data_IF_646273446710
#
_entry.id   IF_646273446710
#
_cell.length_a   1.000
_cell.length_b   1.000
_cell.length_c   1.000
_cell.angle_alpha   90.00
_cell.angle_beta   90.00
_cell.angle_gamma   90.00
#
_symmetry.space_group_name_H-M   'P 1'
#
loop_
_entity.id
_entity.type
_entity.pdbx_description
1 polymer ?
#
# COMPACT_ATOMS: atom_id res chain seq x y z
N UNK A 1 5.41 -15.36 5.00
CA UNK A 1 6.63 -14.96 5.21
C UNK A 1 6.43 -13.63 6.13
N UNK A 2 4.90 -13.27 5.59
CA UNK A 2 4.56 -11.92 6.17
C UNK A 2 4.39 -11.96 7.81
N UNK A 3 3.61 -13.09 8.04
CA UNK A 3 3.48 -13.21 9.45
C UNK A 3 4.84 -13.02 10.16
N UNK A 4 6.08 -13.36 9.50
CA UNK A 4 7.50 -13.31 10.13
C UNK A 4 8.28 -11.86 9.84
N UNK A 5 7.50 -10.89 8.89
CA UNK A 5 7.98 -10.30 8.34
C UNK A 5 9.18 -9.74 7.33
N UNK A 6 8.83 -11.38 6.74
CA UNK A 6 10.33 -11.84 5.76
C UNK A 6 9.83 -11.07 4.60
N UNK A 7 10.37 -9.92 4.77
CA UNK A 7 9.63 -9.11 2.97
C UNK A 7 10.72 -9.11 1.87
N UNK A 8 11.72 -10.06 2.19
CA UNK A 8 12.92 -10.08 1.00
C UNK A 8 12.36 -11.93 0.28
N UNK A 9 11.94 -12.63 1.46
CA UNK A 9 11.58 -13.96 0.76
C UNK A 9 10.19 -13.61 0.12
N UNK A 10 9.16 -12.59 0.43
CA UNK A 10 7.93 -12.69 -0.56
C UNK A 10 8.16 -12.00 -1.33
N UNK A 11 8.70 -10.75 -1.65
CA UNK A 11 10.18 -10.86 -3.12
C UNK A 11 10.25 -11.52 -3.75
N UNK A 12 11.27 -12.59 -3.38
CA UNK A 12 11.31 -13.44 -4.34
C UNK A 12 10.78 -14.46 -4.68
N UNK A 13 9.60 -15.09 -3.77
CA UNK A 13 8.40 -16.12 -3.83
C UNK A 13 7.39 -15.75 -4.86
N UNK A 14 7.26 -13.76 -5.44
CA UNK A 14 6.58 -13.50 -5.74
C UNK A 14 7.10 -13.53 -7.80
N UNK A 15 8.21 -13.60 -7.93
CA UNK A 15 8.77 -13.16 -9.04
C UNK A 15 8.57 -14.99 -9.60
N UNK A 16 8.01 -16.09 -8.99
CA UNK A 16 7.97 -17.24 -9.00
C UNK A 16 6.51 -18.11 -9.88
N UNK A 17 6.14 -17.07 -9.13
CA UNK A 17 4.73 -16.81 -9.44
C UNK A 17 3.40 -16.62 -10.49
N UNK A 18 2.25 -17.05 -11.32
CA UNK A 18 1.64 -16.45 -11.67
C UNK A 18 1.28 -15.02 -11.37
N UNK A 19 1.39 -14.02 -12.17
CA UNK A 19 0.57 -12.77 -12.31
C UNK A 19 -0.72 -12.56 -12.00
N UNK A 20 -0.72 -12.03 -10.65
CA UNK A 20 -2.46 -11.82 -10.42
C UNK A 20 -2.87 -11.01 -9.17
N UNK A 21 -4.11 -9.97 -9.02
CA UNK A 21 -4.11 -9.42 -7.92
C UNK A 21 -3.24 -9.34 -6.31
N UNK A 22 -3.77 -10.77 -5.83
CA UNK A 22 -3.17 -10.89 -4.59
C UNK A 22 -1.46 -10.95 -5.00
N UNK A 23 -1.18 -11.30 -5.82
CA UNK A 23 0.38 -11.37 -5.62
C UNK A 23 0.79 -10.41 -5.61
N UNK A 24 0.67 -9.25 -7.17
CA UNK A 24 0.44 -7.85 -6.90
C UNK A 24 0.51 -6.95 -5.34
N UNK A 25 -0.30 -7.34 -4.90
CA UNK A 25 -0.63 -6.76 -3.22
C UNK A 25 0.72 -7.65 -2.59
N UNK A 26 1.03 -8.40 -2.30
CA UNK A 26 2.15 -9.09 -1.40
C UNK A 26 3.48 -8.31 -2.13
N UNK A 27 3.43 -8.42 -3.55
CA UNK A 27 4.75 -7.69 -3.89
C UNK A 27 4.73 -5.94 -3.70
N UNK A 28 3.59 -5.64 -3.78
CA UNK A 28 3.55 -3.98 -3.61
C UNK A 28 3.52 -3.86 -1.80
N UNK A 29 3.03 -4.49 -0.74
CA UNK A 29 3.28 -4.65 0.47
C UNK A 29 4.47 -4.89 0.78
N UNK A 30 5.53 -6.12 0.11
CA UNK A 30 6.94 -6.19 0.58
C UNK A 30 7.80 -4.75 0.41
N UNK A 31 7.36 -4.31 -0.83
CA UNK A 31 8.37 -3.22 -1.37
C UNK A 31 7.69 -1.89 -0.35
N UNK A 32 6.72 -1.52 0.33
CA UNK A 32 6.12 -0.52 1.14
C UNK A 32 6.60 -0.70 2.28
N UNK A 33 6.88 -1.97 2.92
CA UNK A 33 7.58 -1.98 4.10
C UNK A 33 8.86 -1.85 3.98
N UNK A 34 9.83 -2.21 2.94
CA UNK A 34 10.89 -1.78 2.63
C UNK A 34 11.47 -0.51 2.13
N UNK A 35 10.31 0.54 1.96
CA UNK A 35 10.37 1.57 1.87
C UNK A 35 10.90 2.13 0.28
N UNK A 36 10.87 0.99 -0.20
CA UNK A 36 11.09 1.13 -1.87
C UNK A 36 9.62 1.31 -2.63
N UNK A 37 8.39 1.27 -2.01
CA UNK A 37 7.13 1.19 -3.46
C UNK A 37 6.84 1.68 -4.16
N UNK A 38 7.25 3.01 -4.39
CA UNK A 38 7.81 3.63 -5.62
C UNK A 38 8.68 3.89 -6.72
N UNK A 39 9.93 2.89 -6.14
CA UNK A 39 10.83 2.43 -7.24
C UNK A 39 10.44 1.13 -7.59
N UNK A 40 9.41 0.51 -6.96
CA UNK A 40 9.74 -1.09 -7.34
C UNK A 40 8.30 -1.38 -8.11
N UNK A 41 7.21 -0.46 -8.20
CA UNK A 41 5.70 -0.39 -8.88
C UNK A 41 5.95 -1.11 -9.74
N UNK A 42 7.05 -0.68 -10.71
CA UNK A 42 6.56 -1.18 -12.80
C UNK A 42 7.76 -2.09 -12.56
N UNK A 43 7.93 -2.81 -11.84
CA UNK A 43 9.02 -4.06 -11.44
C UNK A 43 8.29 -5.47 -12.11
N UNK A 44 6.89 -5.17 -11.42
CA UNK A 44 5.95 -6.09 -11.30
C UNK A 44 5.12 -6.00 -11.87
N UNK A 45 3.80 -6.72 -12.40
CA UNK A 45 2.10 -6.38 -13.28
C UNK A 45 1.77 -6.01 -11.83
N UNK A 46 0.93 -5.12 -12.48
CA UNK A 46 -0.25 -4.29 -11.97
C UNK A 46 -1.63 -4.02 -12.50
N UNK A 47 -2.18 -4.81 -11.98
CA UNK A 47 -3.46 -4.60 -12.18
C UNK A 47 -4.32 -3.56 -11.55
N UNK A 48 -4.28 -1.93 -12.05
CA UNK A 48 -4.96 -0.81 -11.74
C UNK A 48 -4.67 -1.05 -9.98
N UNK A 49 -5.51 0.01 -9.51
CA UNK A 49 -5.56 0.47 -7.79
C UNK A 49 -5.63 -1.01 -7.59
N UNK A 50 -6.38 -2.12 -7.51
CA UNK A 50 -6.01 -3.47 -7.09
C UNK A 50 -4.84 -4.20 -7.00
N UNK A 51 -3.71 -3.43 -7.54
CA UNK A 51 -2.78 -4.02 -6.86
C UNK A 51 -1.77 -3.63 -5.89
N UNK A 52 -2.82 -2.51 -4.90
CA UNK A 52 -2.44 -1.80 -3.28
C UNK A 52 -3.37 -2.21 -2.57
N UNK A 53 -5.07 -2.41 -3.29
CA UNK A 53 -5.65 -2.68 -2.31
C UNK A 53 -6.85 -3.74 -3.21
N UNK A 54 -6.80 -4.74 -2.69
CA UNK A 54 -7.94 -6.07 -2.66
C UNK A 54 -9.81 -5.34 -2.24
N UNK A 55 -10.69 -5.44 -2.79
CA UNK A 55 -11.96 -4.93 -2.13
C UNK A 55 -12.20 -6.13 -1.30
N UNK A 56 -12.92 -5.33 -0.35
CA UNK A 56 -13.62 -5.98 1.19
C UNK A 56 -15.33 -6.14 0.60
N UNK A 57 -15.66 -6.97 0.38
CA UNK A 57 -17.13 -7.20 -0.07
C UNK A 57 -17.40 -8.45 0.17
N UNK A 58 -18.81 -8.66 0.16
CA UNK A 58 -19.52 -10.09 0.17
C UNK A 58 -19.17 -11.05 -0.81
N UNK A 59 -18.40 -10.79 -1.56
CA UNK A 59 -17.56 -11.65 -2.50
C UNK A 59 -16.38 -11.80 -2.91
N UNK A 60 -15.47 -11.02 -1.74
CA UNK A 60 -14.36 -11.37 -1.32
C UNK A 60 -14.06 -12.87 -0.91
N UNK A 61 -13.18 -13.21 -0.88
CA UNK A 61 -12.22 -14.77 -0.39
C UNK A 61 -11.12 -14.18 1.00
N UNK A 62 -11.66 -15.51 1.88
CA UNK A 62 -10.65 -15.23 3.03
C UNK A 62 -9.25 -14.59 2.95
N UNK A 63 -8.57 -15.29 1.26
CA UNK A 63 -7.33 -14.40 0.99
C UNK A 63 -7.48 -13.30 1.27
N UNK A 64 -8.43 -12.92 0.12
CA UNK A 64 -8.15 -10.85 -0.07
C UNK A 64 -8.94 -10.30 0.86
N UNK A 65 -9.30 -10.65 1.92
CA UNK A 65 -10.09 -10.19 3.53
C UNK A 65 -8.77 -9.85 3.86
N UNK A 66 -7.76 -11.36 4.62
CA UNK A 66 -6.97 -11.34 5.03
C UNK A 66 -5.61 -10.46 4.32
N UNK A 67 -4.96 -9.98 2.99
CA UNK A 67 -4.11 -9.10 2.36
C UNK A 67 -4.98 -7.72 2.54
N UNK A 68 -6.29 -7.61 2.27
CA UNK A 68 -6.29 -5.66 2.72
C UNK A 68 -6.34 -5.84 4.19
N UNK A 69 -6.86 -6.96 4.94
CA UNK A 69 -6.87 -6.08 5.93
C UNK A 69 -5.32 -5.99 7.02
N UNK A 70 -4.49 -6.97 6.12
CA UNK A 70 -3.04 -6.81 6.79
C UNK A 70 -1.86 -5.27 5.92
N UNK A 71 -2.59 -4.74 4.72
CA UNK A 71 -2.11 -3.56 3.94
C UNK A 71 -2.76 -2.56 5.32
N UNK A 72 -3.81 -2.84 5.59
CA UNK A 72 -4.74 -1.40 6.06
C UNK A 72 -3.69 -0.71 7.47
N UNK A 73 -3.60 -2.33 8.05
CA UNK A 73 -3.12 -2.67 9.59
C UNK A 73 -1.89 -1.85 9.65
N UNK A 74 -0.94 -1.79 8.67
CA UNK A 74 0.29 -1.80 8.14
C UNK A 74 0.32 0.22 7.75
N UNK A 75 -0.87 0.35 7.22
CA UNK A 75 -1.22 1.98 6.71
C UNK A 75 -1.24 2.40 8.19
N UNK A 76 -1.74 2.14 9.24
CA UNK A 76 -2.65 2.56 10.82
C UNK A 76 -3.90 2.84 10.22
N UNK A 77 -4.56 2.50 9.48
CA UNK A 77 -5.89 2.39 9.74
C UNK A 77 -6.86 1.35 10.46
N UNK A 78 -7.28 1.52 11.50
CA UNK A 78 -7.34 0.51 12.14
C UNK A 78 -8.64 0.33 11.96
N UNK A 79 -9.75 0.97 11.42
CA UNK A 79 -10.85 0.90 10.90
C UNK A 79 -11.36 -0.09 10.17
N UNK A 80 -10.24 0.42 8.60
CA UNK A 80 -10.31 -0.63 7.56
C UNK A 80 -10.03 -2.18 7.91
N UNK A 81 -8.85 -2.28 8.57
CA UNK A 81 -7.90 -3.38 9.20
C UNK A 81 -9.66 -3.75 9.93
N UNK A 82 -9.71 -3.86 10.99
CA UNK A 82 -10.66 -4.50 11.52
C UNK A 82 -12.32 -4.64 11.03
N UNK A 83 -12.64 -3.79 9.89
CA UNK A 83 -13.91 -4.28 9.00
C UNK A 83 -13.02 -5.77 7.81
N UNK A 84 -11.86 -5.70 7.53
CA UNK A 84 -11.25 -6.82 6.77
C UNK A 84 -10.89 -7.90 7.77
N UNK A 85 -10.60 -7.69 8.76
CA UNK A 85 -10.69 -8.83 9.99
C UNK A 85 -11.47 -9.72 10.08
N UNK A 86 -12.72 -8.93 10.86
CA UNK A 86 -13.81 -9.63 10.74
C UNK A 86 -14.58 -10.56 9.61
N UNK A 87 -14.60 -10.07 8.55
CA UNK A 87 -15.16 -10.49 7.39
C UNK A 87 -13.79 -11.81 7.33
N UNK A 88 -12.64 -11.30 6.81
CA UNK A 88 -11.28 -12.55 6.79
C UNK A 88 -11.84 -13.56 7.65
N UNK A 89 -12.23 -13.45 9.75
CA UNK A 89 -12.96 -14.52 10.50
C UNK A 89 -13.64 -15.09 9.82
N UNK A 90 -14.92 -14.44 8.72
CA UNK A 90 -16.39 -15.09 8.77
C UNK A 90 -16.05 -15.83 7.65
N UNK A 91 -15.27 -15.71 6.71
CA UNK A 91 -14.41 -16.15 5.53
C UNK A 91 -13.67 -17.78 5.60
N UNK A 92 -12.93 -17.47 6.74
CA UNK A 92 -11.83 -18.31 6.78
C UNK A 92 -12.77 -19.87 7.39
N UNK A 93 -12.26 -20.72 7.17
CA UNK A 93 -12.45 -22.03 7.53
C UNK A 93 -13.01 -22.52 8.71
N UNK A 94 -14.13 -23.06 8.75
CA UNK A 94 -14.95 -23.48 10.14
C UNK A 94 -15.29 -21.70 11.10
N UNK A 95 -15.23 -20.83 10.68
CA UNK A 95 -15.10 -19.34 10.66
C UNK A 95 -14.19 -19.28 12.15
N UNK A 96 -13.24 -19.86 11.78
CA UNK A 96 -11.84 -20.11 12.93
C UNK A 96 -10.80 -19.88 12.35
N UNK A 97 -10.27 -18.54 12.46
CA UNK A 97 -8.28 -17.93 12.51
C UNK A 97 -8.25 -17.10 13.18
N UNK A 98 -7.29 -18.25 13.99
CA UNK A 98 -6.35 -17.69 15.55
C UNK A 98 -5.43 -16.27 15.04
N UNK A 99 -4.93 -16.34 13.77
CA UNK A 99 -4.43 -15.16 13.08
C UNK A 99 -5.26 -14.16 12.90
N UNK A 100 -6.77 -13.98 12.97
CA UNK A 100 -7.59 -13.22 13.13
C UNK A 100 -7.81 -12.54 14.64
N UNK A 101 -8.39 -13.60 15.51
CA UNK A 101 -8.19 -13.11 16.67
C UNK A 101 -7.22 -12.71 17.26
N UNK A 102 -5.91 -12.70 16.39
CA UNK A 102 -4.77 -12.10 17.39
C UNK A 102 -4.94 -10.48 16.57
N UNK A 103 -5.10 -10.24 15.45
CA UNK A 103 -5.25 -9.02 14.52
C UNK A 103 -6.10 -8.22 15.01
N UNK A 104 -7.59 -8.77 15.96
CA UNK A 104 -8.78 -7.87 16.14
C UNK A 104 -7.85 -7.45 17.97
N UNK A 105 -7.28 -8.61 18.33
CA UNK A 105 -6.59 -8.13 19.58
C UNK A 105 -6.02 -7.00 19.42
N UNK A 106 -5.37 -6.71 18.58
CA UNK A 106 -3.64 -5.89 18.49
C UNK A 106 -4.68 -4.78 18.03
N UNK A 107 -5.42 -4.60 17.09
CA UNK A 107 -6.59 -3.42 16.80
C UNK A 107 -7.26 -2.94 17.80
N UNK A 108 -7.88 -3.44 18.49
CA UNK A 108 -8.73 -3.78 19.86
C UNK A 108 -7.68 -2.39 21.07
N UNK A 109 -6.19 -3.41 21.17
CA UNK A 109 -5.74 -2.47 21.78
C UNK A 109 -4.67 -1.27 21.02
N UNK A 110 -4.77 -0.79 20.38
CA UNK A 110 -4.25 0.08 19.56
C UNK A 110 -5.55 1.09 19.63
N UNK A 111 -6.62 0.94 19.29
CA UNK A 111 -7.66 1.98 19.31
C UNK A 111 -8.19 2.00 20.79
N UNK A 112 -7.67 1.55 22.17
CA UNK A 112 -7.89 1.91 23.08
C UNK A 112 -8.97 0.79 23.82
N UNK A 113 -9.65 -0.06 22.87
CA UNK A 113 -10.61 -0.67 23.33
C UNK A 113 -10.25 -1.87 24.28
N UNK A 114 -9.41 -1.85 25.24
CA UNK A 114 -9.44 -2.74 26.22
C UNK A 114 -10.37 -3.56 26.95
N UNK A 115 -11.54 -3.95 26.77
CA UNK A 115 -12.85 -4.66 26.96
C UNK A 115 -12.42 -4.87 26.03
N UNK A 116 -12.95 -5.07 24.44
CA UNK A 116 -12.89 -6.11 23.20
C UNK A 116 -11.40 -6.44 23.22
N UNK A 117 -10.20 -5.75 23.42
CA UNK A 117 -8.66 -6.68 23.20
C UNK A 117 -8.64 -7.78 24.39
N UNK A 118 -9.51 -7.62 25.59
CA UNK A 118 -9.91 -8.59 26.96
C UNK A 118 -10.44 -9.80 26.46
N UNK A 119 -11.21 -9.53 25.40
CA UNK A 119 -12.11 -10.73 25.23
C UNK A 119 -10.88 -11.65 24.26
N UNK A 120 -10.60 -10.76 23.01
CA UNK A 120 -9.30 -11.41 22.17
C UNK A 120 -8.64 -11.70 23.03
N UNK A 121 -7.67 -11.40 23.85
CA UNK A 121 -6.57 -11.73 24.45
C UNK A 121 -7.17 -13.11 25.08
N UNK A 122 -7.97 -13.47 25.96
CA UNK A 122 -8.44 -14.22 26.70
C UNK A 122 -8.95 -15.76 25.83
N UNK A 123 -9.26 -15.76 24.43
CA UNK A 123 -9.37 -17.00 22.98
C UNK A 123 -7.89 -17.44 23.26
N UNK A 124 -7.00 -16.36 22.73
CA UNK A 124 -5.42 -16.29 22.42
C UNK A 124 -5.06 -16.85 24.01
N UNK A 125 -5.21 -16.84 24.65
CA UNK A 125 -4.19 -17.27 26.52
C UNK A 125 -4.60 -18.80 26.17
N UNK A 126 -5.87 -19.09 26.11
CA UNK A 126 -6.04 -20.52 25.96
C UNK A 126 -5.32 -21.69 24.91
N UNK A 127 -4.73 -20.62 23.94
CA UNK A 127 -3.61 -21.66 22.98
C UNK A 127 -2.21 -21.94 23.14
N UNK A 128 -1.88 -23.01 22.89
CA UNK A 128 -0.45 -23.58 23.31
C UNK A 128 0.64 -22.65 22.87
N UNK A 129 0.61 -21.68 21.70
CA UNK A 129 1.16 -21.13 20.96
C UNK A 129 1.56 -19.25 20.88
N UNK A 130 0.07 -18.83 21.35
CA UNK A 130 -0.15 -17.75 22.00
C UNK A 130 -0.10 -17.50 23.21
N UNK A 131 -0.60 -17.77 24.35
CA UNK A 131 -0.43 -17.69 25.65
C UNK A 131 0.76 -16.52 25.81
N UNK A 132 1.57 -17.02 26.05
CA UNK A 132 2.62 -16.11 26.42
C UNK A 132 2.31 -14.43 25.80
N UNK A 133 2.27 -15.04 24.54
CA UNK A 133 1.94 -13.40 23.41
C UNK A 133 0.82 -12.34 24.19
N UNK A 134 -0.15 -13.30 24.51
CA UNK A 134 -1.54 -12.68 25.16
C UNK A 134 -0.83 -12.10 26.41
N UNK A 135 -0.46 -12.90 27.08
CA UNK A 135 -0.22 -12.57 28.79
C UNK A 135 0.79 -10.97 28.78
N UNK A 136 1.58 -11.20 27.41
CA UNK A 136 2.44 -9.43 27.44
C UNK A 136 1.99 -8.51 27.14
N UNK A 137 0.60 -8.81 26.34
CA UNK A 137 -0.15 -7.73 25.86
C UNK A 137 -1.77 -7.37 27.14
N UNK A 138 -1.72 -7.69 27.99
CA UNK A 138 -2.95 -8.02 28.57
C UNK A 138 -3.17 -6.37 29.06
N UNK A 139 -4.45 -5.62 28.94
CA UNK A 139 -4.36 -4.07 29.09
C UNK A 139 -3.81 -3.95 30.99
N UNK A 140 -3.54 -2.90 31.14
CA UNK A 140 -2.59 -2.65 32.08
C UNK A 140 -1.50 -3.75 32.62
N UNK A 141 -1.17 -4.35 31.84
CA UNK A 141 -0.12 -5.49 32.18
C UNK A 141 1.15 -5.43 30.84
N UNK A 142 0.93 -4.30 29.98
CA UNK A 142 1.44 -4.56 29.06
C UNK A 142 3.17 -4.64 29.33
N UNK A 143 4.13 -5.63 28.50
CA UNK A 143 5.52 -5.26 28.83
C UNK A 143 6.00 -4.11 27.91
N UNK A 144 6.96 -3.25 28.08
CA UNK A 144 7.99 -2.78 27.90
C UNK A 144 7.57 -2.30 26.09
N UNK A 145 8.16 -3.33 25.40
CA UNK A 145 7.85 -3.08 23.96
C UNK A 145 6.65 -3.30 23.43
N UNK A 146 5.70 -3.53 24.25
CA UNK A 146 4.68 -3.58 23.81
C UNK A 146 4.28 -2.24 24.13
N UNK A 147 4.30 -1.72 24.73
CA UNK A 147 3.77 -0.39 25.43
C UNK A 147 4.52 0.73 24.36
N UNK A 148 5.98 0.55 23.82
CA UNK A 148 6.53 1.22 22.80
C UNK A 148 5.84 0.94 21.39
N UNK A 149 5.04 -0.18 21.20
CA UNK A 149 4.63 -0.25 19.57
C UNK A 149 3.38 0.06 19.73
N UNK A 150 2.72 -0.10 21.17
CA UNK A 150 1.17 0.73 21.16
C UNK A 150 1.79 2.33 20.57
N UNK A 151 2.25 3.41 21.28
CA UNK A 151 2.55 4.73 21.40
C UNK A 151 2.68 4.69 19.54
N UNK A 152 4.01 3.86 19.08
CA UNK A 152 4.16 4.01 17.58
C UNK A 152 3.01 3.91 16.60
N UNK A 153 2.21 2.69 17.01
CA UNK A 153 1.30 2.38 16.12
C UNK A 153 0.03 3.50 16.58
N UNK A 154 -0.53 4.33 17.83
CA UNK A 154 -1.32 4.75 18.13
C UNK A 154 -0.99 6.13 17.05
N UNK A 155 0.55 6.90 17.27
CA UNK A 155 0.92 7.66 16.12
C UNK A 155 0.52 8.20 14.63
N UNK A 156 -0.43 6.99 14.47
CA UNK A 156 -0.71 7.06 13.05
C UNK A 156 -2.62 6.70 12.86
N UNK A 157 -3.01 6.80 14.00
CA UNK A 157 -4.36 6.91 14.01
C UNK A 157 -4.72 8.44 13.40
N UNK A 158 -5.75 8.45 12.99
CA UNK A 158 -6.94 9.41 12.36
C UNK A 158 -7.24 10.13 13.67
N UNK A 159 -7.47 11.36 14.08
CA UNK A 159 -8.15 11.83 14.58
C UNK A 159 -9.57 11.67 14.70
N UNK A 160 -10.06 11.62 14.01
CA UNK A 160 -11.93 12.25 13.38
C UNK A 160 -12.28 10.11 12.81
N UNK A 161 -13.38 9.57 13.80
CA UNK A 161 -13.75 8.24 13.37
C UNK A 161 -14.58 9.05 11.85
N UNK A 162 -14.65 8.81 10.68
CA UNK A 162 -15.20 8.82 10.23
C UNK A 162 -16.07 7.75 9.32
N UNK A 163 -17.05 7.92 8.74
CA UNK A 163 -17.62 6.47 8.38
C UNK A 163 -16.89 6.53 6.74
N UNK A 164 -16.70 5.05 6.74
CA UNK A 164 -16.26 4.90 5.39
C UNK A 164 -16.94 3.63 4.95
N UNK A 165 -17.15 3.59 3.50
CA UNK A 165 -17.54 2.17 3.36
C UNK A 165 -16.32 1.91 2.05
N UNK A 166 -16.00 0.55 2.05
CA UNK A 166 -14.64 0.30 2.02
C UNK A 166 -13.85 0.22 1.09
N UNK A 167 -14.84 -0.14 -0.17
CA UNK A 167 -13.97 -0.08 -1.53
C UNK A 167 -14.06 1.25 -2.05
N UNK A 168 -14.83 1.86 -2.30
CA UNK A 168 -15.05 3.68 -2.78
C UNK A 168 -14.28 4.87 -2.18
N UNK A 169 -13.63 4.57 -0.89
CA UNK A 169 -12.78 5.66 -0.01
C UNK A 169 -11.46 5.66 0.65
N UNK A 170 -11.07 4.45 -0.84
CA UNK A 170 -9.72 4.40 -0.20
C UNK A 170 -8.33 5.74 -0.12
N UNK A 171 -8.91 6.73 -1.51
CA UNK A 171 -8.16 8.00 -1.44
C UNK A 171 -8.32 8.81 -0.07
N UNK A 172 -9.73 8.65 0.19
CA UNK A 172 -10.47 9.56 1.40
C UNK A 172 -9.46 8.96 2.57
N UNK A 173 -9.73 7.93 2.95
CA UNK A 173 -8.60 7.12 3.74
C UNK A 173 -7.16 7.33 4.04
N UNK A 174 -6.52 7.30 2.99
CA UNK A 174 -5.05 7.60 2.81
C UNK A 174 -4.53 9.30 3.15
N UNK A 175 -5.54 9.94 2.62
CA UNK A 175 -5.90 11.47 2.81
C UNK A 175 -5.62 11.52 4.34
N UNK A 176 -6.97 10.91 4.88
CA UNK A 176 -6.59 11.21 6.69
C UNK A 176 -5.64 10.26 7.80
N UNK A 177 -5.12 9.73 6.98
CA UNK A 177 -3.93 9.24 7.25
C UNK A 177 -2.80 10.05 6.86
N UNK A 178 -2.48 10.72 6.13
CA UNK A 178 -1.34 11.96 5.69
C UNK A 178 -2.02 13.34 6.77
N UNK A 179 -3.33 13.40 6.67
CA UNK A 179 -3.49 14.82 7.85
C UNK A 179 -3.16 14.07 9.55
N UNK A 180 -3.31 12.53 10.36
CA UNK A 180 -3.04 12.52 11.67
C UNK A 180 -1.80 12.60 11.72
N UNK A 181 -0.64 11.79 10.44
CA UNK A 181 0.54 11.74 10.84
C UNK A 181 1.39 12.43 9.25
N UNK A 182 1.94 13.38 8.86
CA UNK A 182 2.42 13.54 7.82
C UNK A 182 3.83 12.49 7.54
N UNK A 183 4.11 12.60 8.60
CA UNK A 183 5.76 11.64 8.39
C UNK A 183 5.47 9.96 7.98
N UNK A 184 4.32 9.71 7.76
CA UNK A 184 3.19 8.59 7.50
C UNK A 184 4.08 7.97 5.76
N UNK A 185 5.35 7.91 5.45
CA UNK A 185 5.74 7.90 4.70
C UNK A 185 4.96 6.65 3.49
N UNK A 186 4.59 5.26 4.22
CA UNK A 186 3.93 4.58 3.51
C UNK A 186 2.78 5.07 2.76
N UNK A 187 1.86 5.95 3.93
CA UNK A 187 0.13 6.13 3.09
C UNK A 187 0.97 7.16 2.40
N UNK A 188 1.55 8.10 2.40
CA UNK A 188 2.39 8.73 1.27
C UNK A 188 2.77 8.28 -0.24
N UNK A 189 2.89 7.26 -0.09
CA UNK A 189 3.70 6.46 -1.07
C UNK A 189 2.74 5.55 -1.87
N UNK A 190 2.03 4.84 -0.98
CA UNK A 190 0.71 4.41 -1.11
C UNK A 190 -0.45 5.31 -2.20
N UNK A 191 -0.46 6.48 -1.49
CA UNK A 191 -1.47 7.42 -2.10
C UNK A 191 -0.95 7.88 -3.75
N UNK A 192 0.22 8.18 -3.59
CA UNK A 192 0.73 8.64 -4.56
C UNK A 192 0.96 7.49 -5.79
N UNK A 193 1.30 6.27 -5.29
CA UNK A 193 1.06 4.98 -6.12
C UNK A 193 -0.22 4.94 -7.04
N UNK A 194 -1.35 4.80 -6.06
CA UNK A 194 -2.31 4.68 -6.09
C UNK A 194 -3.26 5.87 -7.49
N UNK A 195 -3.17 6.80 -7.04
CA UNK A 195 -3.22 7.57 -8.05
C UNK A 195 -2.48 7.40 -9.63
N UNK A 196 -1.11 7.20 -9.43
CA UNK A 196 -0.57 6.13 -10.94
C UNK A 196 -1.13 5.31 -11.66
N UNK A 197 -1.65 4.14 -10.71
CA UNK A 197 -1.75 2.98 -11.00
C UNK A 197 -3.78 3.46 -11.70
N UNK A 198 -4.13 4.64 -11.21
CA UNK A 198 -5.68 4.54 -11.57
C UNK A 198 -5.25 6.14 -12.83
N UNK A 199 -3.80 5.96 -13.19
CA UNK A 199 -3.59 6.60 -14.16
C UNK A 199 -4.51 8.83 -14.29
N UNK A 200 -4.84 8.50 -12.50
CA UNK A 200 -5.37 10.10 -12.08
C UNK A 200 -4.40 11.13 -12.59
N UNK A 201 -3.48 11.62 -13.15
CA UNK A 201 -2.60 12.82 -13.09
C UNK A 201 -2.52 13.85 -12.51
N UNK A 202 -3.67 14.09 -12.45
CA UNK A 202 -4.86 15.48 -11.39
C UNK A 202 -4.55 15.45 -10.32
N UNK A 203 -5.12 13.66 -9.89
CA UNK A 203 -4.68 13.56 -8.49
C UNK A 203 -3.27 13.91 -7.86
N UNK A 204 -2.45 12.48 -8.59
CA UNK A 204 -1.20 12.36 -8.70
C UNK A 204 -0.71 14.05 -8.12
N UNK A 205 -0.56 14.90 -9.04
CA UNK A 205 0.42 15.91 -8.97
C UNK A 205 -0.52 17.40 -7.80
N UNK A 206 -1.60 17.38 -7.45
CA UNK A 206 -2.28 17.77 -6.46
C UNK A 206 -1.57 17.18 -5.17
N UNK A 207 -1.55 15.77 -4.97
CA UNK A 207 -1.13 14.93 -3.82
C UNK A 207 0.43 14.84 -4.36
N UNK A 208 0.81 15.02 -4.52
CA UNK A 208 2.22 14.74 -5.04
C UNK A 208 2.88 16.41 -4.68
N UNK A 209 2.07 17.65 -4.95
CA UNK A 209 2.54 18.36 -4.49
C UNK A 209 2.63 19.18 -3.13
N UNK A 210 1.37 18.35 -2.56
CA UNK A 210 1.28 18.33 -0.92
C UNK A 210 1.76 17.81 -0.15
N UNK A 211 2.42 16.41 -1.06
CA UNK A 211 2.97 15.35 0.75
C UNK A 211 4.42 14.99 0.32
N UNK A 212 4.83 15.34 -1.10
CA UNK A 212 6.22 15.33 -1.56
C UNK A 212 7.17 16.27 -1.64
N UNK A 213 8.51 16.05 -0.80
CA UNK A 213 9.00 17.02 -0.66
C UNK A 213 10.51 16.27 -1.26
N UNK A 214 11.27 17.76 -1.86
CA UNK A 214 12.66 16.96 -2.46
C UNK A 214 12.94 16.29 -3.92
N UNK A 215 13.62 15.48 -4.65
CA UNK A 215 13.94 15.66 -6.15
C UNK A 215 12.61 14.33 -5.99
N UNK A 216 12.05 13.94 -7.30
CA UNK A 216 11.66 13.14 -7.70
C UNK A 216 12.32 11.85 -7.85
N UNK A 217 11.84 10.31 -7.30
CA UNK A 217 12.35 8.91 -7.74
C UNK A 217 12.01 8.89 -9.40
N UNK A 218 12.68 7.89 -9.32
CA UNK A 218 12.43 7.41 -11.15
C UNK A 218 10.82 7.61 -11.81
N UNK A 219 9.94 6.74 -10.45
CA UNK A 219 8.81 6.90 -10.62
C UNK A 219 7.41 8.63 -11.00
N UNK A 220 8.12 9.18 -10.26
CA UNK A 220 7.48 10.28 -9.83
C UNK A 220 7.72 11.09 -11.22
N UNK A 221 9.24 10.95 -11.59
CA UNK A 221 9.77 12.02 -12.43
C UNK A 221 9.20 11.49 -13.76
N UNK A 222 9.09 10.08 -14.32
CA UNK A 222 7.89 9.83 -15.13
C UNK A 222 6.46 10.55 -15.43
N UNK A 223 5.76 10.55 -14.25
CA UNK A 223 4.98 11.07 -14.34
C UNK A 223 4.83 12.41 -14.27
N UNK A 224 5.65 12.99 -14.17
CA UNK A 224 5.97 14.77 -14.27
C UNK A 224 6.25 14.89 -15.47
N UNK A 225 6.58 13.69 -16.35
CA UNK A 225 7.41 14.48 -17.33
C UNK A 225 6.26 14.14 -18.62
N UNK A 226 5.28 13.39 -18.68
CA UNK A 226 4.08 13.27 -18.95
C UNK A 226 3.10 14.25 -19.04
N UNK A 227 2.99 14.62 -18.17
CA UNK A 227 2.19 16.37 -17.54
C UNK A 227 2.81 17.16 -18.10
N UNK A 228 4.66 17.95 -17.74
CA UNK A 228 5.04 18.57 -18.53
C UNK A 228 5.11 18.46 -19.84
N UNK A 229 4.95 17.04 -20.75
CA UNK A 229 5.07 17.14 -22.26
C UNK A 229 4.20 17.66 -23.06
N UNK A 230 2.64 17.50 -21.42
CA UNK A 230 1.24 17.73 -22.24
C UNK A 230 0.90 19.20 -22.03
N UNK A 231 1.55 19.91 -21.33
CA UNK A 231 1.57 20.96 -20.98
C UNK A 231 2.50 21.71 -22.20
N UNK A 232 3.31 20.99 -22.89
CA UNK A 232 4.36 21.82 -23.63
C UNK A 232 5.30 22.90 -23.13
N UNK A 233 5.60 22.15 -21.63
CA UNK A 233 6.45 22.71 -20.86
C UNK A 233 8.14 23.22 -21.58
N UNK A 234 8.69 24.15 -21.43
CA UNK A 234 10.13 24.19 -21.64
C UNK A 234 11.08 24.18 -21.05
N UNK A 235 12.50 23.75 -21.39
CA UNK A 235 13.27 23.17 -21.42
C UNK A 235 13.57 23.24 -19.94
N UNK A 236 13.52 24.87 -19.71
CA UNK A 236 14.13 25.37 -18.26
C UNK A 236 12.79 24.98 -17.33
N UNK A 237 11.70 24.74 -17.55
CA UNK A 237 10.43 24.55 -16.13
C UNK A 237 10.71 23.11 -16.12
N UNK A 238 11.17 22.27 -17.62
CA UNK A 238 12.02 20.86 -17.03
C UNK A 238 12.94 20.67 -16.08
N UNK A 239 14.08 21.68 -16.25
CA UNK A 239 15.22 21.32 -15.51
C UNK A 239 14.82 21.75 -13.74
N UNK A 240 13.51 22.88 -13.80
CA UNK A 240 13.53 23.75 -12.43
C UNK A 240 12.76 22.61 -11.93
N UNK A 241 12.35 21.34 -12.21
CA UNK A 241 11.27 20.55 -11.40
C UNK A 241 12.55 18.98 -10.72
N UNK A 242 13.78 19.26 -10.94
CA UNK A 242 14.97 18.29 -10.30
C UNK A 242 14.90 16.98 -10.83
N UNK A 243 14.17 16.84 -12.03
CA UNK A 243 14.35 15.92 -12.61
C UNK A 243 15.34 15.44 -13.48
N UNK A 244 16.33 13.69 -12.83
CA UNK A 244 17.47 13.38 -13.52
C UNK A 244 17.34 13.57 -15.15
N UNK A 245 18.50 14.13 -15.42
CA UNK A 245 18.77 14.70 -17.13
C UNK A 245 18.63 13.07 -18.01
N UNK A 246 18.77 12.12 -17.02
CA UNK A 246 18.79 10.83 -18.02
C UNK A 246 17.90 10.49 -18.05
N UNK A 247 16.69 10.52 -16.79
CA UNK A 247 14.83 9.83 -17.16
C UNK A 247 14.51 11.06 -18.17
N UNK A 248 14.77 12.31 -18.29
CA UNK A 248 14.22 13.31 -19.74
C UNK A 248 15.10 12.65 -20.85
N UNK A 249 16.30 12.41 -20.78
CA UNK A 249 16.88 11.23 -22.30
C UNK A 249 15.75 10.22 -22.51
N UNK A 250 15.86 8.95 -21.19
CA UNK A 250 15.22 7.97 -21.78
C UNK A 250 13.26 8.48 -22.47
N UNK A 251 13.11 9.82 -21.64
CA UNK A 251 11.53 10.18 -21.68
C UNK A 251 11.73 10.65 -23.80
N UNK A 252 12.38 10.96 -24.10
CA UNK A 252 12.44 11.74 -25.67
C UNK A 252 12.76 10.16 -26.43
N UNK A 253 13.85 9.43 -25.62
CA UNK A 253 14.03 8.39 -26.70
C UNK A 253 12.54 7.29 -27.23
N UNK A 254 11.44 7.14 -25.69
CA UNK A 254 10.37 6.58 -25.32
C UNK A 254 9.60 7.31 -26.32
N UNK A 255 9.43 8.94 -26.61
CA UNK A 255 8.60 9.25 -27.51
C UNK A 255 8.80 9.16 -29.00
N UNK A 256 9.91 9.04 -29.49
CA UNK A 256 10.84 8.80 -30.45
C UNK A 256 10.54 7.63 -31.36
N UNK A 257 10.68 6.02 -30.60
CA UNK A 257 10.03 5.26 -30.62
C UNK A 257 8.57 4.75 -30.74
N UNK A 258 8.05 5.53 -29.67
CA UNK A 258 6.79 5.30 -29.77
C UNK A 258 5.82 6.17 -31.41
N UNK A 259 6.44 7.45 -31.93
CA UNK A 259 5.81 8.46 -32.72
C UNK A 259 6.48 7.06 -34.32
N UNK A 260 7.41 6.67 -34.03
CA UNK A 260 7.93 5.52 -34.92
C UNK A 260 6.98 4.38 -35.23
N UNK A 261 6.18 4.09 -33.99
CA UNK A 261 5.40 2.73 -34.39
C UNK A 261 6.56 1.82 -33.75
N UNK A 262 7.23 1.92 -33.13
CA UNK A 262 8.27 0.65 -32.87
C UNK A 262 7.83 -0.17 -31.69
N UNK A 263 6.50 -0.66 -31.71
CA UNK A 263 5.86 -1.77 -30.53
C UNK A 263 6.99 -2.49 -29.65
N UNK A 264 7.91 -3.15 -30.57
CA UNK A 264 8.99 -4.31 -29.95
C UNK A 264 9.91 -3.52 -29.01
N UNK A 265 10.16 -2.40 -29.75
CA UNK A 265 11.47 -1.22 -29.05
C UNK A 265 11.25 -1.09 -27.81
N UNK A 266 9.70 -0.52 -27.69
CA UNK A 266 8.92 0.34 -26.41
C UNK A 266 9.06 -0.79 -25.51
N UNK A 267 8.65 -2.16 -25.70
CA UNK A 267 8.52 -3.17 -24.83
C UNK A 267 9.55 -3.75 -24.38
N UNK A 268 10.45 -3.48 -25.15
CA UNK A 268 12.04 -4.31 -24.87
C UNK A 268 12.23 -3.64 -24.06
N UNK A 269 12.38 -1.82 -24.36
CA UNK A 269 13.46 -1.03 -23.50
C UNK A 269 12.48 -0.27 -22.53
N UNK A 270 11.64 -0.34 -22.63
CA UNK A 270 10.31 0.56 -21.79
C UNK A 270 9.35 -0.22 -21.22
N UNK A 271 9.52 -1.36 -21.02
CA UNK A 271 7.71 -1.74 -20.88
C UNK A 271 7.80 -1.93 -19.29
N UNK A 272 8.68 -1.58 -18.35
CA UNK A 272 8.68 -1.32 -16.84
C UNK A 272 8.68 0.36 -16.39
N UNK A 273 8.51 0.78 -17.44
CA UNK A 273 7.77 2.38 -16.84
C UNK A 273 6.68 2.88 -16.76
N UNK A 274 6.40 3.96 -16.71
CA UNK A 274 5.42 4.50 -16.11
C UNK A 274 4.78 5.04 -17.30
N UNK A 275 5.65 5.53 -18.21
CA UNK A 275 5.07 5.89 -19.53
C UNK A 275 4.38 4.55 -20.48
N UNK A 276 4.75 3.51 -20.12
CA UNK A 276 4.52 2.07 -20.80
C UNK A 276 3.17 1.65 -20.62
N UNK A 277 3.22 1.82 -18.65
CA UNK A 277 1.79 1.87 -18.46
C UNK A 277 0.90 2.69 -18.90
N UNK A 278 1.31 3.96 -18.40
CA UNK A 278 0.14 5.09 -18.93
C UNK A 278 -0.59 5.04 -20.50
N UNK A 279 0.24 4.67 -21.27
CA UNK A 279 0.16 4.37 -22.42
C UNK A 279 -1.08 2.95 -22.98
N UNK A 280 -0.60 1.94 -22.52
CA UNK A 280 -0.87 0.35 -23.00
C UNK A 280 -1.53 -0.54 -22.08
N UNK A 281 -1.09 0.00 -20.48
CA UNK A 281 -2.35 -0.53 -19.50
C UNK A 281 -3.83 -0.12 -19.49
N UNK A 282 -4.85 -1.78 -19.85
CA UNK A 282 -6.06 -0.92 -20.33
C UNK A 282 -6.11 -1.76 -18.62
N UNK A 283 -7.50 -1.37 -17.65
CA UNK A 283 -8.48 -1.54 -17.15
C UNK A 283 -9.41 -2.07 -17.47
N UNK A 284 -9.54 -3.76 -16.80
CA UNK A 284 -10.39 -4.63 -16.77
C UNK A 284 -11.78 -4.19 -16.14
#
# INVERSE_FOLDING_TARGET
EDYFENWDKINELVHDGVPGNAISVCYNLANAMQNKLPEKLMDYYQPAGLGLFMPVNEKSTYLSTQLSGEVWFRLGDMTMAEHASLLSMIFSPQNKSVRMVQRLAEINLINGDNEAARKYLRILSNTLFYKEWAKKRTPGKESPEVKEWLKYKRSYLPQKDTLRLSSTDVVKSLHLLMEANPANQMARDYLLCFDLLMKDLSAFLKDYKRYHTGAPNRLYAEALLIHLYQKRATGSEIKSTGINPVIVQDFNEYNRLHTQGNSSALESRFGRTYWYYYQFAQFQ
#
